data_IF_992270803592
#
_entry.id   IF_992270803592
#
_cell.length_a   1.000
_cell.length_b   1.000
_cell.length_c   1.000
_cell.angle_alpha   90.00
_cell.angle_beta   90.00
_cell.angle_gamma   90.00
#
_symmetry.space_group_name_H-M   'P 1'
#
loop_
_entity.id
_entity.type
_entity.pdbx_description
1 polymer ?
#
# COMPACT_ATOMS: atom_id res chain seq x y z
N UNK A 1 -20.53 -12.22 11.74
CA UNK A 1 -20.73 -11.06 11.31
C UNK A 1 -20.79 -11.09 10.03
N UNK A 2 -21.83 -9.53 9.10
CA UNK A 2 -21.55 -9.73 7.37
C UNK A 2 -20.34 -8.99 7.61
N UNK A 3 -19.75 -9.64 6.46
CA UNK A 3 -18.23 -9.02 6.18
C UNK A 3 -19.23 -8.11 4.92
N UNK A 4 -18.56 -6.85 5.38
CA UNK A 4 -18.58 -5.26 4.12
C UNK A 4 -17.04 -5.81 3.91
N UNK A 5 -17.94 -6.00 2.24
CA UNK A 5 -16.74 -5.96 0.91
C UNK A 5 -15.89 -4.49 0.78
N UNK A 6 -15.24 -4.32 1.34
CA UNK A 6 -14.69 -2.15 0.79
C UNK A 6 -14.50 -2.77 -0.85
N UNK A 7 -15.53 -1.76 -1.46
CA UNK A 7 -15.59 -1.57 -2.78
C UNK A 7 -14.13 -1.12 -2.97
N UNK A 8 -13.92 -1.32 -5.16
CA UNK A 8 -12.39 -0.83 -5.05
C UNK A 8 -12.66 0.48 -6.00
N UNK A 9 -13.04 1.35 -5.69
CA UNK A 9 -13.89 2.19 -6.53
C UNK A 9 -13.34 3.59 -6.52
N UNK A 10 -12.15 4.27 -6.10
CA UNK A 10 -11.12 5.23 -5.84
C UNK A 10 -12.04 6.09 -4.70
N UNK A 11 -13.11 5.86 -4.31
CA UNK A 11 -13.31 7.07 -3.05
C UNK A 11 -13.16 6.20 -1.85
N UNK A 12 -12.05 6.85 -1.08
CA UNK A 12 -11.79 6.21 0.24
C UNK A 12 -12.82 6.67 1.37
N UNK A 13 -14.36 7.10 1.28
CA UNK A 13 -15.17 7.96 1.98
C UNK A 13 -15.88 6.32 2.79
N UNK A 14 -15.59 5.19 2.13
CA UNK A 14 -16.22 4.07 2.55
C UNK A 14 -15.11 3.60 4.42
N UNK A 15 -13.92 4.24 4.07
CA UNK A 15 -12.88 3.20 5.29
C UNK A 15 -13.11 4.37 6.58
N UNK A 16 -13.20 3.59 7.76
CA UNK A 16 -13.54 3.92 9.09
C UNK A 16 -12.38 4.75 9.74
N UNK A 17 -12.66 5.35 10.59
CA UNK A 17 -11.26 5.90 11.89
C UNK A 17 -10.78 4.07 12.39
N UNK A 18 -11.63 3.16 12.45
CA UNK A 18 -11.02 1.80 13.20
C UNK A 18 -10.13 1.24 12.38
N UNK A 19 -10.05 1.39 10.64
CA UNK A 19 -9.36 1.15 9.85
C UNK A 19 -8.46 1.77 9.13
N UNK A 20 -7.95 2.96 10.08
CA UNK A 20 -7.03 3.85 10.08
C UNK A 20 -5.70 3.13 10.70
N UNK A 21 -4.75 3.17 10.06
CA UNK A 21 -3.94 2.44 10.50
C UNK A 21 -1.90 3.07 10.89
N UNK A 22 -2.13 4.26 9.95
CA UNK A 22 -1.27 5.11 9.93
C UNK A 22 -0.91 5.87 11.08
N UNK A 23 -1.79 5.83 12.38
CA UNK A 23 -1.98 6.88 13.60
C UNK A 23 -1.32 6.49 14.71
N UNK A 24 -0.34 5.18 14.24
CA UNK A 24 0.93 5.27 15.78
C UNK A 24 2.30 5.91 15.42
N UNK A 25 1.81 7.17 15.05
CA UNK A 25 3.19 8.22 15.36
C UNK A 25 3.96 8.35 13.70
N UNK A 26 3.42 7.53 12.82
CA UNK A 26 3.82 7.93 11.64
C UNK A 26 3.29 8.56 10.33
N UNK A 27 2.05 9.44 10.83
CA UNK A 27 1.05 9.52 9.74
C UNK A 27 1.44 11.14 9.23
N UNK A 28 2.00 10.97 7.98
CA UNK A 28 2.48 11.87 6.86
C UNK A 28 1.01 12.87 6.86
N UNK A 29 1.25 14.25 7.61
CA UNK A 29 0.56 15.29 7.35
C UNK A 29 -0.08 15.81 5.97
N UNK A 30 -1.59 15.04 5.72
CA UNK A 30 -2.39 14.82 4.13
C UNK A 30 -2.30 13.99 3.63
N UNK A 31 -1.55 13.13 4.30
CA UNK A 31 -2.14 11.71 4.39
C UNK A 31 -2.99 10.93 5.37
N UNK A 32 -3.74 9.66 4.97
CA UNK A 32 -3.69 8.88 5.78
C UNK A 32 -4.08 7.39 4.98
N UNK A 33 -3.69 6.67 6.23
CA UNK A 33 -3.30 4.94 5.57
C UNK A 33 -4.24 3.98 5.84
N UNK A 34 -5.13 3.51 5.41
CA UNK A 34 -6.39 2.69 5.72
C UNK A 34 -5.81 1.24 5.39
N UNK A 35 -5.58 0.42 6.32
CA UNK A 35 -5.97 -1.80 6.45
C UNK A 35 -7.06 -2.31 7.13
N UNK A 36 -7.57 -2.98 6.09
CA UNK A 36 -8.37 -3.72 6.44
C UNK A 36 -8.33 -5.20 6.06
N UNK A 37 -8.89 -6.19 6.74
CA UNK A 37 -8.98 -8.01 6.00
C UNK A 37 -9.73 -8.63 6.11
N UNK A 38 -10.51 -9.29 5.46
CA UNK A 38 -11.50 -10.71 5.66
C UNK A 38 -10.54 -11.56 5.34
N UNK A 39 -11.29 -12.89 5.21
CA UNK A 39 -11.04 -14.11 5.59
C UNK A 39 -9.86 -14.35 4.46
N UNK A 40 -10.12 -14.01 3.36
CA UNK A 40 -9.55 -14.14 2.12
C UNK A 40 -8.33 -13.26 1.60
N UNK A 41 -8.83 -11.68 1.72
CA UNK A 41 -8.40 -10.81 1.14
C UNK A 41 -7.41 -9.69 1.65
N UNK A 42 -7.04 -8.77 1.62
CA UNK A 42 -6.56 -8.06 2.49
C UNK A 42 -6.64 -6.01 1.76
N UNK A 43 -7.38 -5.07 2.51
CA UNK A 43 -7.80 -4.46 1.52
C UNK A 43 -6.34 -3.14 1.83
N UNK A 44 -6.08 -2.30 1.24
CA UNK A 44 -5.84 -1.09 1.71
C UNK A 44 -5.81 0.51 1.16
N UNK A 45 -6.17 1.29 1.37
CA UNK A 45 -6.28 2.89 1.16
C UNK A 45 -5.38 3.38 1.18
N UNK A 46 -4.59 4.15 0.68
CA UNK A 46 -4.07 5.42 0.57
C UNK A 46 -5.15 6.88 0.25
N UNK A 47 -5.30 7.96 1.27
CA UNK A 47 -6.22 9.27 0.88
C UNK A 47 -4.64 10.09 1.33
N UNK A 48 -4.58 10.71 0.00
CA UNK A 48 -3.42 12.03 -0.16
C UNK A 48 -4.84 13.36 -0.14
N UNK A 49 -4.21 14.25 0.61
CA UNK A 49 -4.72 15.33 0.31
C UNK A 49 -3.60 16.76 -0.14
N UNK A 50 -2.24 16.17 -0.59
CA UNK A 50 -1.40 16.90 -0.32
C UNK A 50 -1.22 17.48 -2.23
N UNK A 51 -0.98 18.96 -2.16
CA UNK A 51 -1.58 19.38 -3.97
C UNK A 51 -0.23 18.97 -4.96
N UNK A 52 0.75 17.80 -4.72
CA UNK A 52 1.86 17.10 -5.40
C UNK A 52 1.47 17.02 -6.53
N UNK A 53 0.80 16.86 -7.60
CA UNK A 53 0.34 16.11 -8.80
C UNK A 53 1.47 15.25 -9.68
N UNK A 54 0.67 13.93 -10.05
CA UNK A 54 0.32 13.02 -9.09
C UNK A 54 1.01 12.48 -8.00
N UNK A 55 0.21 12.55 -7.04
CA UNK A 55 0.62 11.92 -5.95
C UNK A 55 1.30 10.66 -5.53
N UNK A 56 0.75 9.48 -6.66
CA UNK A 56 0.71 8.18 -6.67
C UNK A 56 0.64 8.15 -8.35
N UNK A 57 1.60 7.35 -8.89
CA UNK A 57 1.58 7.06 -10.26
C UNK A 57 2.15 6.19 -10.87
N UNK A 58 3.01 6.50 -11.92
CA UNK A 58 3.96 5.33 -12.64
C UNK A 58 5.18 5.38 -11.94
N UNK A 59 5.76 4.46 -11.35
CA UNK A 59 7.11 4.30 -10.82
C UNK A 59 7.19 4.78 -9.78
N UNK A 60 5.69 4.64 -8.79
CA UNK A 60 5.71 5.06 -7.30
C UNK A 60 5.60 3.21 -6.55
N UNK A 61 6.73 3.64 -5.72
CA UNK A 61 6.57 2.05 -4.77
C UNK A 61 6.41 2.29 -3.25
N UNK A 62 5.22 2.04 -3.23
CA UNK A 62 4.51 1.22 -1.63
C UNK A 62 4.92 0.35 -0.93
N UNK A 63 5.78 0.87 0.28
CA UNK A 63 6.30 -0.02 1.08
C UNK A 63 5.74 -0.57 2.52
N UNK A 64 5.45 -2.14 2.33
CA UNK A 64 4.43 -2.78 3.48
C UNK A 64 5.28 -3.24 4.52
N UNK A 65 5.15 -2.99 5.70
CA UNK A 65 5.82 -4.39 6.99
C UNK A 65 4.61 -4.23 7.52
N UNK A 66 4.15 -5.78 7.24
CA UNK A 66 3.48 -6.64 7.38
C UNK A 66 4.11 -7.57 8.87
N UNK A 67 4.83 -7.79 9.43
CA UNK A 67 5.56 -8.27 10.26
C UNK A 67 5.74 -7.67 11.42
N UNK A 68 5.29 -5.85 11.32
CA UNK A 68 5.38 -4.94 12.05
C UNK A 68 7.05 -4.92 13.17
N UNK A 69 8.00 -5.20 12.29
CA UNK A 69 9.25 -5.23 12.82
C UNK A 69 10.42 -4.39 11.91
N UNK A 70 10.16 -2.95 12.14
CA UNK A 70 11.25 -2.11 11.51
C UNK A 70 13.00 -2.96 11.58
N UNK A 71 13.13 -3.84 12.24
CA UNK A 71 14.34 -4.49 12.20
C UNK A 71 14.41 -5.43 11.32
N UNK A 72 13.71 -5.87 10.57
CA UNK A 72 14.13 -6.96 9.73
C UNK A 72 12.93 -6.29 8.42
N UNK A 73 13.87 -7.46 7.38
CA UNK A 73 13.13 -6.80 5.91
C UNK A 73 13.85 -6.16 4.93
N UNK A 74 13.49 -5.13 3.91
CA UNK A 74 13.96 -4.75 3.12
C UNK A 74 13.90 -2.98 3.89
N UNK A 75 14.96 -2.07 3.79
CA UNK A 75 14.34 -0.70 4.13
C UNK A 75 15.42 0.19 3.55
N UNK A 76 14.26 0.66 2.56
CA UNK A 76 14.63 1.83 1.66
C UNK A 76 15.44 3.42 1.88
N UNK A 77 14.19 3.49 3.15
CA UNK A 77 14.61 4.83 3.97
C UNK A 77 14.79 4.38 5.44
N UNK A 78 15.58 4.48 6.12
CA UNK A 78 15.33 4.35 8.03
C UNK A 78 15.27 3.14 7.97
N UNK A 79 14.48 2.73 9.39
CA UNK A 79 14.16 1.12 9.71
C UNK A 79 12.58 0.80 9.63
N UNK A 80 12.52 1.02 8.05
CA UNK A 80 11.05 0.68 7.59
C UNK A 80 10.88 -1.00 8.15
N UNK A 81 11.93 -1.41 7.65
CA UNK A 81 11.11 -3.29 7.78
C UNK A 81 10.70 -3.56 6.72
N UNK A 82 10.62 -3.25 5.42
CA UNK A 82 9.38 -3.72 4.94
C UNK A 82 9.73 -5.22 4.36
N UNK A 83 8.17 -5.94 4.33
CA UNK A 83 8.26 -7.08 4.05
C UNK A 83 7.70 -7.29 2.66
N UNK A 84 6.78 -6.33 2.08
CA UNK A 84 7.03 -6.38 0.50
C UNK A 84 6.60 -4.74 0.26
N UNK A 85 6.56 -5.13 -0.74
CA UNK A 85 5.84 -3.57 -1.79
C UNK A 85 5.21 -3.79 -2.74
N UNK A 86 4.07 -2.79 -2.88
CA UNK A 86 3.85 -2.56 -4.53
C UNK A 86 4.00 -1.45 -4.85
N UNK A 87 4.76 -1.97 -6.32
CA UNK A 87 5.61 -1.32 -7.67
C UNK A 87 4.67 -0.74 -8.20
N UNK A 88 4.07 0.49 -8.87
CA UNK A 88 3.37 0.77 -9.94
C UNK A 88 4.62 1.28 -11.34
N UNK A 89 4.38 -0.35 -12.19
CA UNK A 89 5.23 -0.26 -13.40
C UNK A 89 5.26 1.04 -14.23
N UNK A 90 6.04 1.21 -15.10
CA UNK A 90 5.85 2.38 -16.17
C UNK A 90 4.48 2.60 -16.58
N UNK A 91 3.72 1.15 -17.08
CA UNK A 91 1.91 1.63 -16.96
C UNK A 91 1.42 2.13 -16.09
N UNK A 92 1.87 2.45 -15.30
CA UNK A 92 1.36 2.59 -13.62
C UNK A 92 0.14 1.69 -13.12
N UNK A 93 0.51 0.26 -13.57
CA UNK A 93 -0.22 -0.65 -13.21
C UNK A 93 0.57 -1.42 -11.68
N UNK A 94 -0.07 -1.73 -10.59
CA UNK A 94 0.58 -2.19 -9.35
C UNK A 94 0.88 -3.59 -9.63
N UNK A 95 1.87 -4.15 -9.10
CA UNK A 95 1.98 -5.44 -8.54
C UNK A 95 2.82 -5.61 -7.44
N UNK A 96 2.89 -6.69 -6.53
CA UNK A 96 2.73 -6.97 -5.27
C UNK A 96 4.67 -7.51 -5.48
N UNK A 97 5.35 -7.44 -4.51
CA UNK A 97 7.03 -7.78 -4.71
C UNK A 97 7.43 -7.91 -3.43
N UNK A 98 8.70 -8.37 -3.31
CA UNK A 98 8.94 -8.48 -2.18
C UNK A 98 10.86 -8.19 -1.94
N UNK A 99 11.67 -7.47 -1.12
CA UNK A 99 12.91 -7.35 -1.07
C UNK A 99 12.87 -5.89 -1.76
N UNK A 100 14.06 -5.50 -2.37
CA UNK A 100 13.93 -4.34 -2.90
C UNK A 100 12.81 -4.05 -3.88
N UNK A 101 12.68 -2.60 -5.08
CA UNK A 101 11.36 -2.68 -5.40
C UNK A 101 11.86 -3.17 -7.16
N UNK A 102 11.30 -3.85 -7.53
CA UNK A 102 10.88 -4.59 -8.47
C UNK A 102 12.39 -6.17 -8.68
N UNK A 103 12.75 -6.29 -7.27
CA UNK A 103 13.97 -7.51 -6.88
C UNK A 103 13.00 -8.81 -6.95
N UNK A 104 11.36 -8.53 -6.53
CA UNK A 104 11.29 -10.55 -6.37
C UNK A 104 9.66 -10.06 -6.81
N UNK A 105 9.50 -10.19 -7.65
CA UNK A 105 8.07 -10.43 -8.41
C UNK A 105 6.97 -11.67 -7.55
N UNK A 106 6.06 -11.61 -6.72
CA UNK A 106 5.29 -12.35 -6.25
C UNK A 106 4.33 -13.02 -6.86
N UNK A 107 3.42 -12.13 -7.66
CA UNK A 107 2.77 -12.54 -8.61
C UNK A 107 2.98 -12.18 -10.39
N UNK A 108 2.99 -12.63 -11.29
CA UNK A 108 3.04 -12.03 -12.42
C UNK A 108 1.32 -11.31 -12.94
N UNK A 109 0.22 -11.34 -12.21
CA UNK A 109 -0.97 -10.99 -12.31
C UNK A 109 -0.83 -9.33 -11.27
N UNK A 110 -1.20 -8.43 -11.62
CA UNK A 110 -1.86 -6.94 -11.16
C UNK A 110 -2.35 -7.40 -10.14
N UNK A 111 -2.00 -6.24 -9.10
CA UNK A 111 -3.21 -6.15 -8.00
C UNK A 111 -4.34 -5.91 -8.70
N UNK A 112 -5.54 -5.83 -7.92
CA UNK A 112 -7.41 -5.29 -8.68
C UNK A 112 -6.95 -3.88 -7.67
N UNK A 113 -7.17 -2.64 -8.30
CA UNK A 113 -6.73 -1.64 -7.72
C UNK A 113 -7.68 -0.58 -8.43
N UNK A 114 -7.98 0.62 -7.38
CA UNK A 114 -8.44 2.13 -8.11
C UNK A 114 -7.58 3.10 -7.79
N UNK A 115 -7.19 4.06 -8.82
CA UNK A 115 -6.71 5.28 -8.38
C UNK A 115 -7.13 6.48 -9.29
N UNK A 116 -7.23 7.31 -8.37
CA UNK A 116 -8.23 8.02 -8.82
C UNK A 116 -7.10 9.31 -10.07
N UNK A 117 -7.93 9.82 -11.11
CA UNK A 117 -7.27 10.71 -11.72
C UNK A 117 -5.92 11.46 -11.83
N UNK A 118 -6.30 12.65 -10.22
CA UNK A 118 -4.91 12.36 -9.33
C UNK A 118 -4.07 12.38 -8.63
N UNK A 119 -4.12 10.96 -8.79
CA UNK A 119 -3.13 10.32 -7.80
C UNK A 119 -3.51 10.01 -6.21
N UNK A 120 -4.97 11.09 -5.67
CA UNK A 120 -4.83 11.39 -4.34
C UNK A 120 -5.26 10.45 -3.90
N UNK A 121 -6.39 9.38 -4.36
CA UNK A 121 -7.26 7.93 -3.64
C UNK A 121 -6.32 7.14 -4.65
N UNK A 122 -6.22 5.90 -3.75
CA UNK A 122 -5.66 4.58 -4.02
C UNK A 122 -6.27 3.46 -3.60
N UNK A 123 -6.85 2.56 -3.84
CA UNK A 123 -7.49 1.55 -3.45
C UNK A 123 -7.12 0.29 -3.92
N UNK A 124 -6.34 -0.54 -2.87
CA UNK A 124 -5.66 -2.09 -3.60
C UNK A 124 -6.27 -3.16 -2.74
N UNK A 125 -6.58 -4.61 -3.50
CA UNK A 125 -6.99 -5.71 -3.33
C UNK A 125 -5.45 -6.40 -3.48
N UNK A 126 -4.90 -7.53 -2.33
CA UNK A 126 -4.56 -8.50 -2.45
C UNK A 126 -4.87 -10.04 -1.98
N UNK A 127 -4.19 -10.84 -2.42
CA UNK A 127 -4.58 -11.99 -1.98
C UNK A 127 -4.02 -12.67 -0.28
N UNK A 128 -4.52 -13.33 1.10
CA UNK A 128 -3.79 -13.34 1.93
C UNK A 128 -3.03 -15.02 1.68
N UNK A 129 -2.95 -14.79 0.57
CA UNK A 129 -2.73 -16.82 -0.03
C UNK A 129 -1.13 -15.93 -0.52
N UNK A 130 -1.35 -14.57 -1.41
CA UNK A 130 0.11 -14.14 -1.66
C UNK A 130 1.04 -14.05 -0.69
N UNK A 131 0.81 -13.80 0.54
CA UNK A 131 1.66 -13.48 1.31
C UNK A 131 2.21 -14.64 2.48
N UNK A 132 3.05 -14.40 3.39
CA UNK A 132 3.20 -15.39 4.24
C UNK A 132 2.27 -15.43 5.54
N UNK A 133 1.80 -16.46 5.78
CA UNK A 133 0.79 -16.54 6.76
C UNK A 133 1.20 -16.35 8.26
N UNK A 134 2.48 -16.04 8.62
CA UNK A 134 3.16 -15.92 9.54
C UNK A 134 3.05 -13.53 9.40
N UNK A 135 2.62 -13.50 8.43
CA UNK A 135 2.73 -12.06 8.37
C UNK A 135 0.78 -11.40 8.86
N UNK A 136 0.84 -10.41 9.34
CA UNK A 136 -0.14 -9.73 9.76
C UNK A 136 -1.03 -9.03 8.34
N UNK A 137 -2.45 -7.70 8.76
CA UNK A 137 -2.06 -6.93 8.29
C UNK A 137 -1.06 -5.88 8.26
N UNK A 138 -0.79 -4.66 6.96
CA UNK A 138 0.25 -3.67 6.97
C UNK A 138 -0.18 -2.86 8.50
N UNK A 139 0.73 -2.16 9.01
CA UNK A 139 -0.04 -1.05 9.74
C UNK A 139 1.28 0.05 10.20
N UNK A 140 1.68 0.22 9.40
CA UNK A 140 2.72 1.10 8.51
C UNK A 140 3.31 0.97 7.17
N UNK A 141 2.80 2.54 6.22
CA UNK A 141 3.30 2.54 4.83
C UNK A 141 3.94 3.51 5.21
N UNK A 142 5.56 3.49 3.81
CA UNK A 142 6.35 4.24 3.74
C UNK A 142 5.89 4.14 2.21
N UNK A 143 6.24 5.54 1.40
CA UNK A 143 5.86 5.55 -0.12
C UNK A 143 7.05 6.68 -0.71
N UNK A 144 7.53 6.37 -1.42
CA UNK A 144 8.60 6.52 -2.28
C UNK A 144 8.03 7.26 -3.52
N UNK A 145 7.78 8.39 -3.82
CA UNK A 145 7.61 9.36 -4.91
C UNK A 145 8.42 9.68 -5.61
N UNK A 146 8.33 9.29 -6.73
CA UNK A 146 9.40 9.51 -7.95
C UNK A 146 10.78 10.23 -7.62
N UNK A 147 11.28 9.36 -7.46
CA UNK A 147 13.01 9.83 -8.03
C UNK A 147 13.13 10.08 -9.25
N UNK A 148 13.06 11.28 -9.51
CA UNK A 148 13.15 12.57 -10.95
C UNK A 148 14.62 11.88 -10.97
N UNK A 149 14.65 10.58 -11.67
CA UNK A 149 16.15 10.47 -12.64
C UNK A 149 15.97 10.60 -13.97
N UNK A 150 16.08 12.26 -14.71
CA UNK A 150 16.36 12.07 -15.26
C UNK A 150 17.60 13.59 -15.13
#
# INVERSE_FOLDING_TARGET
MPMTTIPIDENCSDWTSTERIDSLGDALPGCALYGTADSNDYYMAIKATVSIDPVIGPGTTIWLNTGQNGGTGYSPFDSIGADYNVIFNASGVPYLDTGAAGQKLISATPLTYALSPDGESLEIVYRRSSIDSSKGNPTTLSADGKASDA
#
